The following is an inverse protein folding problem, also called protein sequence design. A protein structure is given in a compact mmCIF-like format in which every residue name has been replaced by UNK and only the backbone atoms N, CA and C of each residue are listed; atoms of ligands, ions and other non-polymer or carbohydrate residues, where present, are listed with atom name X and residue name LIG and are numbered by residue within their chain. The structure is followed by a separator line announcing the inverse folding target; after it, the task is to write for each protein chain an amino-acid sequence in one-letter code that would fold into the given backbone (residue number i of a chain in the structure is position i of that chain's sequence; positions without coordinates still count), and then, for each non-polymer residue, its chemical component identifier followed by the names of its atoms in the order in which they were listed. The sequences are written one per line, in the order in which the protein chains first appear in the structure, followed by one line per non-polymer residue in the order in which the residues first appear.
data_IF_206784912106
#
_entry.id   IF_206784912106
#
_cell.length_a   1.000
_cell.length_b   1.000
_cell.length_c   1.000
_cell.angle_alpha   90.00
_cell.angle_beta   90.00
_cell.angle_gamma   90.00
#
_symmetry.space_group_name_H-M   'P 1'
#
loop_
_entity.id
_entity.type
_entity.pdbx_description
1 polymer ?
#
# COMPACT_ATOMS: atom_id res chain seq x y z
N UNK A 1 16.70 -2.90 14.31
CA UNK A 1 15.88 -2.88 15.65
C UNK A 1 16.21 -2.17 16.66
N UNK A 2 15.44 -1.81 17.27
CA UNK A 2 15.76 -0.10 18.11
C UNK A 2 16.99 -0.99 18.89
N UNK A 3 18.13 -0.29 19.66
CA UNK A 3 18.92 -1.28 20.68
C UNK A 3 18.46 -0.96 22.49
N UNK A 4 17.76 -0.38 22.32
CA UNK A 4 16.20 0.02 23.72
C UNK A 4 15.38 -1.25 23.42
N UNK A 5 15.05 -1.61 22.46
CA UNK A 5 14.33 -2.95 22.77
C UNK A 5 15.14 -4.26 22.68
N UNK A 6 16.52 -4.28 22.34
CA UNK A 6 17.38 -5.29 22.61
C UNK A 6 17.54 -5.42 24.02
N UNK A 7 17.78 -4.60 24.88
CA UNK A 7 18.21 -4.44 25.89
C UNK A 7 16.59 -4.70 26.95
N UNK A 8 15.73 -4.30 26.12
CA UNK A 8 14.35 -4.98 26.88
C UNK A 8 14.24 -6.12 27.24
N UNK A 9 14.29 -6.95 25.85
CA UNK A 9 14.29 -8.74 26.02
C UNK A 9 15.05 -9.31 26.59
N UNK A 10 16.36 -8.60 26.87
CA UNK A 10 17.26 -8.84 27.70
C UNK A 10 17.14 -9.25 29.18
N UNK A 11 16.53 -8.85 29.40
CA UNK A 11 16.45 -7.73 31.11
C UNK A 11 14.86 -9.20 30.85
N UNK A 12 13.93 -8.75 29.97
CA UNK A 12 12.79 -10.16 30.21
C UNK A 12 13.76 -11.45 30.45
N UNK A 13 14.52 -11.78 29.61
CA UNK A 13 14.88 -12.74 29.53
C UNK A 13 15.59 -13.31 31.27
N UNK A 14 15.96 -12.31 31.37
CA UNK A 14 16.60 -12.66 33.15
C UNK A 14 15.77 -12.54 34.41
N UNK A 15 14.60 -11.48 33.99
CA UNK A 15 13.34 -11.80 34.71
C UNK A 15 12.66 -13.33 35.03
N UNK A 16 12.52 -13.46 33.35
CA UNK A 16 12.07 -15.05 32.92
C UNK A 16 12.42 -16.51 33.77
N UNK A 17 13.67 -16.40 33.45
CA UNK A 17 14.58 -17.20 34.36
C UNK A 17 15.10 -17.59 35.93
N UNK A 18 14.78 -16.11 36.91
CA UNK A 18 14.60 -16.10 37.69
C UNK A 18 12.92 -16.45 38.33
N UNK A 19 12.05 -16.07 37.63
CA UNK A 19 11.01 -16.59 37.49
C UNK A 19 10.29 -18.37 37.14
N UNK A 20 11.05 -18.72 36.39
CA UNK A 20 10.77 -20.08 35.76
C UNK A 20 11.67 -20.91 37.40
N UNK A 21 12.62 -20.48 37.61
CA UNK A 21 13.75 -21.14 38.70
C UNK A 21 12.92 -21.28 40.06
N UNK A 22 12.58 -19.71 40.44
CA UNK A 22 10.99 -19.86 41.64
C UNK A 22 10.02 -20.54 41.82
N UNK A 23 9.19 -20.74 40.51
CA UNK A 23 8.00 -21.31 40.52
C UNK A 23 8.01 -22.58 39.75
N UNK A 24 9.15 -22.51 38.45
CA UNK A 24 8.53 -24.02 38.52
C UNK A 24 9.65 -25.41 38.67
N UNK A 25 10.51 -24.60 39.83
CA UNK A 25 11.25 -26.11 40.04
C UNK A 25 11.38 -26.14 41.40
N UNK A 26 11.34 -27.56 41.97
CA UNK A 26 11.07 -27.80 43.95
C UNK A 26 12.07 -27.22 44.32
N UNK A 27 13.56 -26.53 43.90
CA UNK A 27 14.63 -26.16 45.22
C UNK A 27 13.41 -24.78 45.42
N UNK A 28 13.05 -24.30 43.98
CA UNK A 28 12.55 -22.36 44.16
C UNK A 28 11.53 -22.63 44.84
N UNK A 29 10.97 -23.43 45.18
CA UNK A 29 9.54 -23.83 45.79
C UNK A 29 10.03 -23.79 47.64
N UNK A 30 11.21 -24.34 47.40
CA UNK A 30 11.74 -25.16 48.99
C UNK A 30 12.63 -23.71 49.67
N UNK A 31 13.08 -22.40 48.46
CA UNK A 31 13.50 -21.20 49.12
C UNK A 31 13.01 -20.44 49.91
N UNK A 32 11.34 -20.50 48.96
CA UNK A 32 10.58 -19.30 48.86
C UNK A 32 9.67 -20.09 50.44
N UNK A 33 9.45 -20.92 50.73
CA UNK A 33 9.17 -21.72 51.84
C UNK A 33 9.80 -21.25 53.21
N UNK A 34 11.50 -21.28 52.80
CA UNK A 34 12.19 -21.08 53.74
C UNK A 34 12.19 -19.54 54.31
N UNK A 35 12.29 -18.56 53.23
CA UNK A 35 12.10 -16.97 53.50
C UNK A 35 11.31 -16.69 54.49
N UNK A 36 9.88 -17.55 53.63
CA UNK A 36 8.66 -17.36 54.39
C UNK A 36 8.36 -17.69 55.90
N UNK A 37 9.16 -19.44 56.40
CA UNK A 37 9.38 -19.48 57.34
C UNK A 37 10.12 -18.33 58.02
N UNK A 38 11.22 -18.05 57.58
CA UNK A 38 12.33 -17.27 58.51
C UNK A 38 11.43 -15.57 58.64
N UNK A 39 10.42 -15.12 57.72
CA UNK A 39 9.76 -13.73 58.21
C UNK A 39 9.03 -14.02 59.58
N UNK A 40 8.58 -15.18 59.13
CA UNK A 40 7.15 -15.52 60.18
C UNK A 40 8.18 -15.98 61.48
N UNK A 41 9.08 -16.47 61.86
CA UNK A 41 9.75 -16.69 62.60
C UNK A 41 10.34 -15.79 63.32
N UNK A 42 10.95 -14.48 62.60
CA UNK A 42 11.82 -12.99 62.93
C UNK A 42 10.21 -12.27 63.48
N UNK A 43 8.86 -12.33 62.90
CA UNK A 43 8.16 -11.53 63.24
C UNK A 43 7.19 -12.42 64.37
N UNK A 44 7.43 -13.70 65.13
CA UNK A 44 6.44 -14.32 65.81
C UNK A 44 7.59 -13.90 67.28
N UNK A 45 8.55 -12.79 67.71
CA UNK A 45 9.37 -12.68 68.89
C UNK A 45 8.49 -11.79 69.33
N UNK A 46 8.19 -11.70 70.97
CA UNK A 46 8.00 -10.57 71.35
C UNK A 46 8.34 -9.31 71.44
N UNK A 47 8.25 -8.48 72.18
CA UNK A 47 8.96 -7.02 72.34
C UNK A 47 10.44 -7.51 73.14
N UNK A 48 10.27 -8.30 74.10
CA UNK A 48 11.15 -9.21 74.68
C UNK A 48 12.07 -10.07 74.12
N UNK A 49 12.21 -10.65 72.97
CA UNK A 49 12.31 -11.15 72.31
C UNK A 49 12.40 -12.70 71.90
N UNK A 50 11.39 -12.71 72.98
CA UNK A 50 11.07 -14.67 73.16
C UNK A 50 9.73 -14.62 72.64
N UNK A 51 9.78 -16.08 71.87
CA UNK A 51 9.33 -16.79 71.19
C UNK A 51 7.59 -17.12 71.76
N UNK A 52 6.89 -16.48 70.46
CA UNK A 52 4.93 -16.91 71.10
C UNK A 52 4.70 -17.65 70.21
N UNK A 53 4.29 -19.53 69.97
CA UNK A 53 3.59 -20.13 69.47
C UNK A 53 2.53 -19.58 68.28
N UNK A 54 1.63 -18.95 69.29
CA UNK A 54 -0.05 -18.39 69.12
C UNK A 54 0.57 -17.15 67.97
N UNK A 55 1.77 -16.10 68.32
CA UNK A 55 2.23 -15.14 67.57
C UNK A 55 2.91 -15.60 65.89
N UNK A 56 3.33 -17.21 66.29
CA UNK A 56 3.80 -17.46 64.75
C UNK A 56 2.21 -18.39 64.30
N UNK A 57 2.16 -18.68 64.51
CA UNK A 57 0.38 -19.75 63.72
C UNK A 57 0.06 -18.18 62.91
N UNK A 58 -0.61 -16.94 63.72
CA UNK A 58 -1.25 -15.85 63.44
C UNK A 58 -0.24 -15.12 62.32
N UNK A 59 0.65 -15.01 62.15
CA UNK A 59 1.30 -14.53 61.45
C UNK A 59 1.74 -15.34 60.12
N UNK A 60 2.07 -16.27 60.37
CA UNK A 60 2.32 -17.89 59.63
C UNK A 60 0.91 -17.45 58.75
N UNK A 61 0.10 -17.40 58.96
CA UNK A 61 -1.38 -17.49 58.34
C UNK A 61 -1.47 -15.93 57.53
N UNK A 62 -1.40 -14.84 58.35
CA UNK A 62 -1.14 -13.46 57.25
C UNK A 62 -0.27 -13.67 56.34
N UNK A 63 1.18 -13.71 56.52
CA UNK A 63 2.45 -13.75 55.42
C UNK A 63 1.70 -14.49 54.25
N UNK A 64 1.44 -16.15 54.66
CA UNK A 64 1.12 -16.97 53.48
C UNK A 64 -0.18 -16.88 52.78
N UNK A 65 -1.26 -16.17 53.41
CA UNK A 65 -2.36 -15.30 52.75
C UNK A 65 -1.53 -14.23 51.82
N UNK A 66 -0.94 -13.23 52.69
CA UNK A 66 -0.48 -12.18 51.32
C UNK A 66 0.35 -12.48 50.08
N UNK A 67 1.07 -13.53 50.25
CA UNK A 67 2.06 -13.92 49.33
C UNK A 67 1.39 -14.58 48.26
N UNK A 68 -0.27 -15.54 48.90
CA UNK A 68 -0.59 -16.06 48.20
C UNK A 68 -1.96 -14.94 47.28
N UNK A 69 -2.07 -13.73 47.83
CA UNK A 69 -2.56 -12.65 47.53
C UNK A 69 -1.67 -12.26 46.26
N UNK A 70 -0.33 -11.61 46.60
CA UNK A 70 0.38 -11.11 45.46
C UNK A 70 1.04 -12.04 44.32
N UNK A 71 1.03 -13.46 44.55
CA UNK A 71 1.43 -14.00 43.32
C UNK A 71 -0.04 -14.09 42.32
N UNK A 72 -1.53 -14.39 43.17
CA UNK A 72 -2.44 -14.34 42.29
C UNK A 72 -2.52 -13.33 41.63
N UNK A 73 -2.22 -12.12 41.74
CA UNK A 73 -2.75 -10.34 41.30
C UNK A 73 -1.49 -10.51 40.13
N UNK A 74 -0.44 -11.04 40.28
CA UNK A 74 0.54 -10.83 39.26
C UNK A 74 0.53 -12.39 38.35
N UNK A 75 0.22 -13.07 38.44
CA UNK A 75 -0.74 -14.02 37.48
C UNK A 75 -1.94 -13.44 36.61
N UNK A 76 -2.60 -12.79 37.16
CA UNK A 76 -3.80 -11.92 36.38
C UNK A 76 -3.10 -11.45 35.66
N UNK A 77 -2.28 -10.39 36.33
CA UNK A 77 -1.29 -9.28 35.49
C UNK A 77 -0.95 -10.28 34.01
N UNK A 78 -0.14 -11.14 34.18
CA UNK A 78 0.44 -11.68 32.84
C UNK A 78 -0.44 -11.79 31.98
N UNK A 79 -1.34 -13.24 32.73
CA UNK A 79 -2.45 -13.15 31.53
C UNK A 79 -3.04 -11.79 30.66
N UNK A 80 -3.40 -11.21 31.70
CA UNK A 80 -3.48 -9.38 30.58
C UNK A 80 -2.76 -9.11 29.93
N UNK A 81 -1.63 -8.95 30.52
CA UNK A 81 -0.90 -9.00 29.01
C UNK A 81 -0.70 -10.00 27.95
N UNK A 82 -0.95 -11.05 28.20
CA UNK A 82 -0.74 -11.83 27.69
C UNK A 82 -2.02 -11.72 26.41
N UNK A 83 -2.91 -11.52 27.46
CA UNK A 83 -4.14 -11.51 26.46
C UNK A 83 -4.28 -10.02 25.44
N UNK A 84 -3.60 -8.99 25.82
CA UNK A 84 -3.52 -7.72 25.01
C UNK A 84 -2.17 -7.98 23.84
N UNK A 85 -1.19 -8.93 24.18
CA UNK A 85 -0.44 -9.10 22.98
C UNK A 85 -1.06 -9.97 21.48
N UNK A 86 -1.92 -10.84 22.82
CA UNK A 86 -2.99 -11.79 21.46
C UNK A 86 -3.42 -10.53 20.23
N UNK A 87 -4.00 -9.17 20.74
CA UNK A 87 -4.79 -8.36 19.56
C UNK A 87 -3.88 -7.56 18.83
N UNK A 88 -2.92 -7.77 19.14
CA UNK A 88 -1.82 -6.96 18.30
C UNK A 88 -1.71 -7.68 16.76
N UNK A 89 -1.96 -8.63 16.27
CA UNK A 89 -2.30 -9.50 14.98
C UNK A 89 -4.01 -8.88 14.35
N UNK A 90 -4.72 -8.88 15.45
CA UNK A 90 -5.75 -8.55 15.01
C UNK A 90 -5.72 -6.73 14.31
N UNK A 91 -4.93 -6.47 15.22
CA UNK A 91 -5.28 -4.77 15.15
C UNK A 91 -4.68 -4.48 13.71
N UNK A 92 -3.52 -4.97 13.21
CA UNK A 92 -2.81 -5.06 12.02
C UNK A 92 -3.62 -5.64 10.76
N UNK A 93 -4.17 -6.65 11.29
CA UNK A 93 -5.08 -6.52 9.99
C UNK A 93 -6.25 -5.75 9.33
N UNK A 94 -6.49 -5.19 11.12
CA UNK A 94 -7.89 -4.38 10.84
C UNK A 94 -7.22 -3.05 10.05
N UNK A 95 -5.59 -2.68 10.10
CA UNK A 95 -4.94 -1.25 10.04
C UNK A 95 -5.00 -1.93 8.26
N UNK A 96 -4.79 -3.01 7.53
CA UNK A 96 -4.33 -3.22 6.32
C UNK A 96 -5.54 -2.93 5.82
N UNK A 97 -6.49 -4.06 6.37
CA UNK A 97 -8.44 -3.83 5.83
C UNK A 97 -8.87 -2.13 5.28
N UNK A 98 -8.32 -1.51 6.37
CA UNK A 98 -8.70 -0.11 6.12
C UNK A 98 -7.95 0.45 5.51
N UNK A 99 -6.57 0.59 5.25
CA UNK A 99 -6.41 1.13 4.17
C UNK A 99 -6.28 0.81 2.52
N UNK A 100 -6.59 -0.85 2.85
CA UNK A 100 -7.28 -0.95 1.08
C UNK A 100 -8.51 -0.53 1.17
N UNK A 101 -9.65 -0.20 1.95
CA UNK A 101 -10.51 0.29 1.42
C UNK A 101 -10.33 1.69 1.56
N UNK A 102 -9.26 2.59 1.78
CA UNK A 102 -9.39 3.99 1.75
C UNK A 102 -8.27 4.28 0.40
N UNK A 103 -7.79 3.22 -0.32
CA UNK A 103 -6.91 3.02 -1.39
C UNK A 103 -7.68 2.58 -2.52
N UNK A 104 -8.80 1.69 -1.73
CA UNK A 104 -9.83 1.54 -3.06
C UNK A 104 -10.70 2.75 -3.23
N UNK A 105 -11.67 3.29 -2.29
CA UNK A 105 -12.20 4.42 -2.45
C UNK A 105 -11.69 5.69 -2.87
N UNK A 106 -10.14 6.11 -2.83
CA UNK A 106 -9.40 7.30 -3.46
C UNK A 106 -9.50 6.75 -4.87
N UNK A 107 -9.26 5.66 -5.21
CA UNK A 107 -8.94 4.94 -6.92
C UNK A 107 -10.56 5.09 -7.46
N UNK A 108 -11.39 4.92 -6.61
CA UNK A 108 -12.93 5.11 -6.71
C UNK A 108 -13.17 6.57 -7.23
N UNK A 109 -12.64 7.66 -6.61
CA UNK A 109 -13.07 8.84 -7.34
C UNK A 109 -11.56 9.46 -7.72
N UNK A 110 -10.48 9.28 -8.29
CA UNK A 110 -9.76 8.96 -8.74
C UNK A 110 -10.18 8.57 -10.04
N UNK A 111 -10.92 7.67 -10.65
CA UNK A 111 -11.56 7.12 -11.83
C UNK A 111 -12.65 8.11 -12.05
N UNK A 112 -13.67 8.33 -10.83
CA UNK A 112 -14.53 9.41 -11.61
C UNK A 112 -14.07 10.57 -12.40
N UNK A 113 -12.67 10.95 -11.84
CA UNK A 113 -12.00 12.01 -13.07
C UNK A 113 -11.79 11.34 -14.35
N UNK A 114 -12.11 10.23 -14.57
CA UNK A 114 -12.32 9.93 -15.84
C UNK A 114 -13.62 9.62 -16.40
N UNK A 115 -13.19 10.43 -17.94
CA UNK A 115 -14.69 10.00 -18.92
C UNK A 115 -14.77 8.80 -19.26
N UNK A 116 -15.73 7.74 -19.38
CA UNK A 116 -16.31 6.96 -20.18
C UNK A 116 -14.76 7.15 -22.20
N UNK A 117 -15.44 8.29 -22.77
CA UNK A 117 -14.82 8.80 -23.71
C UNK A 117 -14.00 9.78 -23.89
N UNK A 118 -12.86 9.23 -24.06
CA UNK A 118 -11.73 10.57 -23.60
C UNK A 118 -10.93 10.85 -24.77
N UNK A 119 -10.41 12.01 -25.21
CA UNK A 119 -9.22 11.94 -25.73
C UNK A 119 -7.87 11.59 -25.47
N UNK A 120 -7.06 10.62 -25.68
CA UNK A 120 -5.76 10.43 -25.33
C UNK A 120 -4.81 11.23 -25.42
N UNK A 121 -4.76 11.28 -26.91
CA UNK A 121 -3.39 11.80 -28.08
C UNK A 121 -3.96 12.14 -29.20
N UNK A 122 -3.11 13.02 -29.74
CA UNK A 122 -3.42 13.33 -30.81
C UNK A 122 -1.82 13.35 -31.37
N UNK A 123 -1.99 12.61 -33.00
CA UNK A 123 -0.61 12.69 -33.73
C UNK A 123 -0.69 13.35 -34.78
N UNK A 124 0.22 13.70 -35.05
CA UNK A 124 0.62 14.34 -37.20
C UNK A 124 1.76 13.61 -36.97
N UNK A 125 1.34 12.76 -38.50
CA UNK A 125 3.17 11.81 -38.46
C UNK A 125 3.44 12.40 -40.24
N UNK A 126 4.85 12.60 -40.43
CA UNK A 126 5.03 13.37 -41.37
C UNK A 126 6.60 12.53 -41.80
N UNK A 127 6.55 12.26 -43.17
CA UNK A 127 8.08 12.15 -43.78
C UNK A 127 9.03 13.20 -43.67
N UNK A 128 10.19 12.52 -43.16
CA UNK A 128 11.55 13.69 -43.57
C UNK A 128 11.77 13.44 -45.05
N UNK A 129 12.26 14.63 -45.44
CA UNK A 129 12.94 14.91 -46.96
C UNK A 129 13.62 13.51 -47.41
N UNK A 130 13.89 12.52 -47.37
CA UNK A 130 14.79 11.69 -47.45
C UNK A 130 13.72 10.18 -47.94
N UNK A 131 12.59 10.15 -47.09
CA UNK A 131 11.47 9.53 -47.05
C UNK A 131 11.59 8.03 -46.54
N UNK A 132 13.22 7.94 -45.71
CA UNK A 132 13.64 6.88 -44.59
C UNK A 132 13.36 6.65 -43.32
N UNK A 133 12.46 8.13 -42.89
CA UNK A 133 12.56 8.45 -41.53
C UNK A 133 11.05 9.32 -41.47
N UNK A 134 10.15 8.59 -40.12
CA UNK A 134 9.01 9.49 -40.09
C UNK A 134 9.19 10.03 -38.65
N UNK A 135 8.79 11.53 -39.03
CA UNK A 135 8.25 12.33 -38.09
C UNK A 135 7.19 12.49 -37.10
N UNK A 136 7.47 11.98 -36.00
CA UNK A 136 5.78 11.89 -34.83
C UNK A 136 5.85 12.47 -34.23
N UNK A 137 4.33 13.57 -34.14
CA UNK A 137 4.38 15.18 -33.17
C UNK A 137 2.90 14.35 -32.86
N UNK A 138 3.71 13.93 -31.19
CA UNK A 138 2.62 13.72 -30.28
C UNK A 138 2.12 14.96 -29.36
N UNK A 139 0.83 14.90 -29.32
CA UNK A 139 0.18 15.75 -28.44
C UNK A 139 -0.83 14.78 -26.89
N UNK A 140 -0.51 15.05 -26.37
CA UNK A 140 -0.99 14.43 -24.56
C UNK A 140 -1.92 15.17 -24.38
N UNK A 141 -3.31 14.74 -23.98
CA UNK A 141 -4.26 15.00 -23.10
C UNK A 141 -4.92 14.17 -22.49
N UNK A 142 -5.49 14.82 -21.23
CA UNK A 142 -6.21 14.69 -19.72
C UNK A 142 -7.48 15.02 -19.80
N UNK A 143 -8.64 14.54 -19.37
CA UNK A 143 -9.78 14.83 -19.29
C UNK A 143 -10.16 15.92 -17.88
N UNK A 144 -10.55 16.59 -18.32
CA UNK A 144 -10.73 17.77 -16.46
C UNK A 144 -12.22 17.27 -16.76
N UNK A 145 -12.44 17.16 -15.11
CA UNK A 145 -13.74 17.03 -15.04
C UNK A 145 -14.67 17.98 -14.28
N UNK A 146 -14.01 19.01 -14.03
CA UNK A 146 -14.14 20.34 -13.55
C UNK A 146 -14.50 21.25 -14.75
N UNK A 147 -14.00 21.41 -15.83
CA UNK A 147 -13.90 21.74 -16.83
C UNK A 147 -15.04 21.28 -17.93
N UNK A 148 -15.32 20.14 -17.78
CA UNK A 148 -15.84 18.49 -19.02
C UNK A 148 -15.41 18.75 -20.33
N UNK A 149 -14.01 18.83 -20.34
CA UNK A 149 -13.04 18.98 -21.52
C UNK A 149 -12.05 18.49 -21.66
N UNK A 150 -11.00 17.92 -22.44
CA UNK A 150 -10.15 17.53 -22.96
C UNK A 150 -8.93 19.03 -22.50
N UNK A 151 -7.79 18.73 -21.65
CA UNK A 151 -6.76 19.54 -21.73
C UNK A 151 -5.94 19.26 -22.35
N UNK A 152 -4.47 19.87 -23.54
CA UNK A 152 -3.68 19.12 -23.56
C UNK A 152 -2.83 19.53 -22.35
N UNK A 153 -2.00 18.39 -22.30
CA UNK A 153 -1.08 18.25 -20.95
C UNK A 153 0.60 18.61 -21.23
N UNK A 154 1.05 18.17 -22.29
CA UNK A 154 2.18 18.44 -23.35
C UNK A 154 2.24 17.78 -24.38
N UNK A 155 3.18 18.00 -24.86
CA UNK A 155 3.74 17.51 -26.83
C UNK A 155 5.28 16.92 -26.33
N UNK A 156 5.23 16.21 -27.60
CA UNK A 156 6.93 15.25 -27.64
C UNK A 156 7.22 15.09 -29.28
N UNK A 157 8.00 15.19 -29.77
CA UNK A 157 8.62 14.74 -31.21
C UNK A 157 9.12 13.82 -31.34
N UNK A 158 8.61 12.90 -31.94
CA UNK A 158 9.69 11.38 -32.12
C UNK A 158 10.30 10.62 -33.53
N UNK A 159 11.45 10.40 -33.67
CA UNK A 159 11.43 10.48 -35.08
C UNK A 159 12.42 8.66 -35.59
N UNK A 160 11.49 7.93 -36.25
CA UNK A 160 11.49 6.84 -36.24
C UNK A 160 11.70 6.18 -37.77
N UNK A 161 12.49 5.05 -38.57
CA UNK A 161 12.66 4.60 -39.64
C UNK A 161 11.50 3.80 -39.74
N UNK A 162 10.95 4.14 -41.13
CA UNK A 162 9.80 3.36 -41.67
C UNK A 162 9.06 3.99 -42.46
N UNK A 163 7.96 3.25 -43.32
CA UNK A 163 7.10 4.19 -44.21
C UNK A 163 5.37 3.76 -43.32
N UNK A 164 5.21 2.96 -41.69
CA UNK A 164 4.16 2.95 -41.43
C UNK A 164 4.95 3.12 -39.99
N UNK A 165 3.57 3.66 -39.14
CA UNK A 165 3.95 4.02 -37.47
C UNK A 165 2.72 3.44 -37.05
N UNK A 166 3.44 2.29 -35.55
CA UNK A 166 2.36 1.95 -35.17
C UNK A 166 2.62 2.51 -33.19
N UNK A 167 1.14 3.09 -33.06
CA UNK A 167 1.27 3.27 -31.64
C UNK A 167 0.26 2.72 -30.44
N UNK A 168 1.11 2.30 -29.79
CA UNK A 168 0.54 1.06 -28.99
C UNK A 168 0.32 1.99 -27.45
N UNK A 169 -0.56 1.52 -27.08
CA UNK A 169 -0.85 1.84 -25.40
C UNK A 169 -1.82 0.84 -24.86
N UNK A 170 -1.11 0.95 -23.43
CA UNK A 170 -1.82 -0.17 -22.46
C UNK A 170 -2.71 0.03 -22.11
N UNK A 171 -3.90 -0.98 -22.31
CA UNK A 171 -5.31 -0.90 -21.53
C UNK A 171 -5.64 -1.34 -20.54
N UNK A 172 -5.63 -1.14 -19.30
CA UNK A 172 -6.43 -1.45 -18.09
C UNK A 172 -7.95 -1.08 -17.80
N UNK A 173 -8.45 -2.70 -17.52
CA UNK A 173 -9.50 -2.73 -17.02
C UNK A 173 -10.03 -3.22 -16.03
N UNK A 174 -10.92 -2.17 -14.83
CA UNK A 174 -11.02 -2.77 -14.00
C UNK A 174 -12.19 -3.04 -13.42
N UNK A 175 -12.27 -4.24 -12.21
CA UNK A 175 -13.49 -4.89 -12.05
C UNK A 175 -14.62 -4.16 -11.16
N UNK A 176 -15.78 -4.39 -11.88
CA UNK A 176 -17.43 -4.04 -11.98
C UNK A 176 -17.85 -3.92 -10.34
N UNK A 177 -17.35 -4.22 -9.29
CA UNK A 177 -17.91 -4.79 -8.24
C UNK A 177 -17.04 -3.43 -6.87
N UNK A 178 -15.52 -2.50 -7.43
CA UNK A 178 -15.03 -1.82 -7.10
C UNK A 178 -15.28 -0.17 -7.41
N UNK A 179 -16.44 -0.13 -8.61
CA UNK A 179 -16.73 1.04 -9.25
C UNK A 179 -18.36 1.33 -8.97
N UNK A 180 -18.66 1.42 -7.43
CA UNK A 180 -19.99 1.56 -7.14
C UNK A 180 -21.48 2.35 -7.91
N UNK A 181 -20.70 2.81 -9.13
CA UNK A 181 -21.47 3.33 -10.56
C UNK A 181 -21.41 3.24 -11.70
N UNK A 182 -21.16 2.21 -12.69
CA UNK A 182 -21.80 1.54 -13.33
C UNK A 182 -21.31 2.37 -15.08
N UNK A 183 -20.75 2.94 -14.91
CA UNK A 183 -19.93 3.45 -16.70
C UNK A 183 -18.68 3.55 -16.83
N UNK A 184 -18.32 2.69 -17.44
CA UNK A 184 -16.93 2.20 -18.30
C UNK A 184 -15.58 2.50 -16.95
N UNK A 185 -14.71 1.48 -16.91
CA UNK A 185 -13.98 0.91 -16.52
C UNK A 185 -12.98 1.03 -16.97
N UNK A 186 -12.60 1.50 -18.28
CA UNK A 186 -10.74 1.75 -18.71
C UNK A 186 -10.13 2.55 -18.86
N UNK A 187 -8.69 2.28 -18.61
CA UNK A 187 -8.00 3.72 -18.71
C UNK A 187 -6.91 2.46 -19.51
N UNK A 188 -6.26 3.84 -21.11
CA UNK A 188 -5.61 3.87 -21.93
C UNK A 188 -4.72 4.73 -21.68
N UNK A 189 -3.27 3.87 -21.17
CA UNK A 189 -1.93 4.90 -21.27
C UNK A 189 -0.83 4.91 -22.31
N UNK A 190 -0.55 5.44 -23.14
CA UNK A 190 0.11 5.74 -24.30
C UNK A 190 1.80 4.93 -23.47
N UNK A 191 2.23 3.87 -24.38
CA UNK A 191 3.46 2.89 -23.85
C UNK A 191 4.41 3.29 -25.06
N UNK A 192 4.26 2.72 -26.46
CA UNK A 192 5.22 2.91 -27.19
C UNK A 192 5.20 3.19 -28.42
N UNK A 193 5.96 3.43 -29.47
CA UNK A 193 5.81 3.92 -30.89
C UNK A 193 6.90 2.79 -31.68
N UNK A 194 6.03 1.98 -32.57
CA UNK A 194 7.08 1.49 -33.92
C UNK A 194 6.68 1.45 -34.89
N UNK A 195 7.21 0.45 -35.75
CA UNK A 195 7.46 0.79 -37.09
C UNK A 195 7.33 -0.25 -37.85
N UNK A 196 6.99 -0.32 -39.29
CA UNK A 196 7.39 -1.60 -40.02
C UNK A 196 9.38 -1.89 -40.46
N UNK A 197 9.58 -1.15 -39.94
CA UNK A 197 11.25 -1.24 -39.76
C UNK A 197 11.77 -1.53 -38.28
N UNK A 198 11.15 -1.04 -37.70
CA UNK A 198 10.89 -1.01 -35.71
C UNK A 198 11.03 -2.03 -34.99
N UNK A 199 10.18 -3.26 -34.58
CA UNK A 199 10.13 -3.80 -33.86
C UNK A 199 9.41 -3.20 -32.34
N UNK A 200 8.45 -4.30 -32.14
CA UNK A 200 7.58 -3.49 -30.39
C UNK A 200 9.02 -3.64 -29.94
N UNK A 201 9.52 -4.35 -29.97
CA UNK A 201 10.99 -4.36 -28.48
C UNK A 201 11.38 -3.14 -28.34
N UNK A 202 11.94 -3.28 -29.75
CA UNK A 202 12.87 -1.63 -30.09
C UNK A 202 12.48 -0.57 -30.09
N UNK A 203 11.13 -0.41 -29.86
CA UNK A 203 10.20 0.60 -30.31
C UNK A 203 10.48 1.66 -29.16
N UNK A 204 10.06 2.85 -29.33
CA UNK A 204 10.45 4.16 -28.42
C UNK A 204 9.14 4.30 -27.52
N UNK A 205 9.67 4.41 -26.22
CA UNK A 205 8.72 4.84 -25.44
C UNK A 205 7.84 6.23 -25.34
N UNK A 206 6.54 6.67 -25.26
CA UNK A 206 6.35 7.44 -25.38
C UNK A 206 5.01 7.26 -23.89
N UNK A 207 5.59 6.56 -22.47
CA UNK A 207 5.06 6.80 -21.71
C UNK A 207 5.78 8.38 -20.97
N UNK A 208 5.40 9.07 -21.96
CA UNK A 208 6.18 11.04 -21.32
C UNK A 208 5.37 11.16 -19.82
N UNK A 209 5.94 11.46 -18.58
CA UNK A 209 5.96 11.31 -17.49
C UNK A 209 6.16 12.90 -17.20
N UNK A 210 5.60 13.52 -16.05
CA UNK A 210 5.67 14.85 -15.21
C UNK A 210 5.59 14.86 -14.28
N UNK A 211 6.86 14.36 -12.99
CA UNK A 211 6.92 14.07 -11.52
C UNK A 211 6.06 12.71 -11.58
N UNK A 212 6.41 11.63 -12.34
CA UNK A 212 6.02 10.17 -12.16
C UNK A 212 4.60 10.15 -12.70
N UNK A 213 4.08 11.19 -12.89
CA UNK A 213 2.89 11.20 -13.40
C UNK A 213 2.41 11.36 -15.09
N UNK A 214 1.88 10.45 -15.49
CA UNK A 214 1.72 9.97 -17.00
C UNK A 214 1.07 11.65 -17.27
N UNK A 215 1.19 11.93 -18.35
CA UNK A 215 1.07 13.16 -19.26
C UNK A 215 -0.63 12.94 -19.96
N UNK A 216 -0.66 11.83 -20.43
CA UNK A 216 -2.13 11.58 -20.08
C UNK A 216 -3.20 11.37 -19.27
N UNK A 217 -2.59 11.41 -18.13
CA UNK A 217 -3.23 11.83 -16.63
C UNK A 217 -2.83 12.81 -15.60
N UNK A 218 -2.16 13.61 -16.46
CA UNK A 218 -1.64 15.29 -15.55
C UNK A 218 -2.74 15.70 -15.59
N UNK A 219 -3.47 16.66 -13.91
CA UNK A 219 -4.37 17.42 -14.17
C UNK A 219 -4.07 18.46 -13.46
N UNK A 220 -4.46 19.73 -13.21
CA UNK A 220 -3.77 20.77 -12.40
C UNK A 220 -5.06 20.71 -11.60
N UNK A 221 -4.36 21.51 -10.27
CA UNK A 221 -5.71 21.46 -9.23
C UNK A 221 -6.55 22.02 -8.94
N UNK A 222 -7.20 22.80 -9.98
CA UNK A 222 -8.24 23.10 -10.95
C UNK A 222 -8.94 22.42 -11.04
N UNK A 223 -8.24 21.64 -11.81
CA UNK A 223 -9.12 20.35 -12.76
C UNK A 223 -9.82 19.16 -12.30
N UNK A 224 -8.98 19.11 -10.87
CA UNK A 224 -9.21 17.92 -10.13
C UNK A 224 -10.72 17.82 -9.57
N UNK A 225 -11.39 16.82 -9.35
CA UNK A 225 -12.80 16.84 -8.77
C UNK A 225 -12.32 16.12 -7.41
N UNK A 226 -12.88 16.46 -6.21
CA UNK A 226 -12.89 15.68 -5.25
C UNK A 226 -12.00 15.27 -4.11
N UNK A 227 -10.84 15.43 -5.06
CA UNK A 227 -9.58 15.13 -4.14
C UNK A 227 -8.33 16.23 -4.35
N UNK A 228 -7.52 16.39 -3.21
CA UNK A 228 -6.06 16.82 -3.05
C UNK A 228 -5.22 16.65 -4.26
N UNK A 229 -4.82 17.67 -4.88
CA UNK A 229 -3.58 17.25 -5.97
C UNK A 229 -2.38 16.26 -5.55
N UNK A 230 -2.26 16.05 -3.90
CA UNK A 230 -0.94 15.23 -3.65
C UNK A 230 -1.73 13.94 -4.01
N UNK A 231 -3.00 13.32 -3.05
CA UNK A 231 -3.85 12.52 -3.15
C UNK A 231 -4.28 11.92 -4.43
N UNK A 232 -4.90 12.84 -5.60
CA UNK A 232 -4.01 12.66 -7.05
C UNK A 232 -3.00 11.57 -7.49
N UNK A 233 -2.40 12.49 -7.24
CA UNK A 233 -0.84 12.33 -7.81
C UNK A 233 -0.75 10.87 -7.36
N UNK A 234 -0.55 10.85 -6.06
CA UNK A 234 -0.72 9.53 -5.41
C UNK A 234 -0.59 7.98 -5.41
N UNK A 235 -2.41 8.49 -5.73
CA UNK A 235 -3.29 7.25 -6.67
C UNK A 235 -3.21 6.84 -7.96
N UNK A 236 -2.53 8.49 -8.72
CA UNK A 236 -1.98 7.72 -10.22
C UNK A 236 -0.46 6.77 -10.14
N UNK A 237 0.53 7.37 -9.28
CA UNK A 237 1.68 6.52 -8.96
C UNK A 237 0.98 5.35 -8.90
N UNK A 238 0.98 5.07 -7.55
CA UNK A 238 0.12 3.56 -7.13
C UNK A 238 -0.74 2.79 -8.20
N UNK A 239 -1.17 3.49 -9.56
CA UNK A 239 -1.65 2.60 -10.25
C UNK A 239 -1.07 2.42 -11.23
N UNK A 240 0.38 3.46 -12.00
CA UNK A 240 1.02 3.26 -12.89
C UNK A 240 2.16 1.97 -12.10
N UNK A 241 2.16 2.06 -11.33
CA UNK A 241 3.23 1.12 -10.37
C UNK A 241 2.30 -0.53 -10.38
N UNK A 242 1.05 -0.17 -10.24
CA UNK A 242 0.40 -1.46 -10.83
C UNK A 242 0.73 -2.46 -11.91
N UNK A 243 1.44 -1.40 -13.12
CA UNK A 243 1.54 -2.16 -14.54
C UNK A 243 2.57 -3.76 -14.15
N UNK A 244 3.96 -3.42 -13.54
CA UNK A 244 4.42 -4.06 -13.24
C UNK A 244 4.72 -5.18 -11.74
N UNK A 245 3.51 -5.14 -11.44
CA UNK A 245 3.37 -6.00 -9.78
C UNK A 245 1.69 -6.35 -10.21
N UNK A 246 1.62 -8.14 -10.08
CA UNK A 246 0.11 -9.05 -10.04
C UNK A 246 -0.42 -8.33 -9.07
N UNK A 247 0.75 -8.91 -7.73
CA UNK A 247 -0.37 -8.63 -6.52
C UNK A 247 -1.01 -7.49 -5.72
N UNK A 248 0.11 -6.42 -6.57
CA UNK A 248 -0.71 -4.85 -6.04
C UNK A 248 -2.38 -5.00 -7.44
N UNK A 249 -1.90 -5.02 -8.50
CA UNK A 249 -3.11 -5.04 -9.34
C UNK A 249 -4.37 -5.70 -8.92
N UNK A 250 -4.50 -6.82 -8.74
CA UNK A 250 -5.54 -7.98 -7.92
C UNK A 250 -5.96 -6.97 -7.12
N UNK A 251 -5.67 -6.33 -6.02
CA UNK A 251 -5.50 -5.51 -4.93
C UNK A 251 -6.18 -4.30 -5.04
N UNK A 252 -5.83 -3.93 -6.27
CA UNK A 252 -6.38 -2.54 -6.91
C UNK A 252 -7.55 -2.94 -7.75
N UNK A 253 -8.53 -3.98 -7.73
CA UNK A 253 -9.35 -4.69 -8.36
C UNK A 253 -9.24 -4.45 -10.07
N UNK A 254 -7.68 -4.47 -10.35
CA UNK A 254 -7.68 -4.53 -11.64
C UNK A 254 -7.72 -5.95 -12.42
N UNK A 255 -8.85 -6.06 -13.29
CA UNK A 255 -8.99 -7.47 -14.05
C UNK A 255 -8.06 -8.03 -15.11
N UNK A 256 -7.72 -7.14 -16.16
CA UNK A 256 -7.13 -7.67 -17.31
C UNK A 256 -6.35 -6.07 -17.81
N UNK A 257 -5.08 -6.99 -17.96
CA UNK A 257 -4.36 -5.41 -19.06
C UNK A 257 -3.88 -6.25 -20.01
N UNK A 258 -4.01 -5.46 -21.59
CA UNK A 258 -3.71 -6.01 -22.51
C UNK A 258 -2.96 -4.18 -23.46
N UNK A 259 -2.45 -4.79 -24.46
CA UNK A 259 -2.18 -3.87 -25.12
C UNK A 259 -2.55 -3.43 -26.67
N UNK A 260 -2.85 -2.37 -26.95
CA UNK A 260 -3.82 -2.12 -28.39
C UNK A 260 -2.57 -1.07 -28.73
N UNK A 261 -2.55 -1.50 -30.71
CA UNK A 261 -1.73 -0.80 -30.95
C UNK A 261 -2.79 -0.20 -32.36
N UNK A 262 -2.53 0.93 -32.76
CA UNK A 262 -3.18 1.52 -33.84
C UNK A 262 -1.62 2.03 -34.85
N UNK A 263 -2.60 1.62 -36.31
CA UNK A 263 -1.53 1.57 -37.56
C UNK A 263 -1.92 3.35 -37.94
N UNK A 264 -0.62 4.12 -38.26
CA UNK A 264 -0.89 5.64 -38.45
C UNK A 264 0.17 5.20 -40.19
N UNK A 265 -0.43 5.92 -40.97
CA UNK A 265 -0.16 6.15 -42.15
C UNK A 265 0.30 7.56 -42.44
N UNK A 266 1.54 7.71 -42.83
CA UNK A 266 2.17 9.35 -42.61
C UNK A 266 1.68 9.77 -43.82
N UNK A 267 0.87 11.24 -43.81
CA UNK A 267 0.65 11.99 -44.95
C UNK A 267 0.34 13.65 -44.24
N UNK A 268 0.71 14.08 -44.92
CA UNK A 268 1.29 15.58 -45.54
C UNK A 268 -0.26 16.45 -44.42
N UNK A 269 -0.12 16.93 -43.50
CA UNK A 269 -1.11 17.74 -42.66
C UNK A 269 -2.05 16.77 -41.76
N UNK A 270 -1.99 15.44 -42.25
CA UNK A 270 -2.80 15.06 -41.40
C UNK A 270 -3.18 14.51 -40.23
N UNK A 271 -3.91 14.86 -39.28
CA UNK A 271 -3.79 14.34 -37.64
C UNK A 271 -4.69 13.40 -37.53
N UNK A 272 -4.30 12.93 -36.44
CA UNK A 272 -4.82 11.68 -35.79
C UNK A 272 -5.07 11.51 -34.59
N UNK A 273 -6.45 11.27 -34.17
CA UNK A 273 -6.86 11.91 -32.88
C UNK A 273 -7.06 10.42 -32.42
N UNK A 274 -6.55 10.10 -31.23
CA UNK A 274 -6.94 8.89 -30.72
C UNK A 274 -7.72 9.45 -29.06
N UNK A 275 -8.69 8.18 -29.06
CA UNK A 275 -9.47 8.75 -28.21
C UNK A 275 -9.46 6.78 -27.36
N UNK A 276 -9.69 6.83 -26.09
CA UNK A 276 -9.76 5.81 -25.13
C UNK A 276 -11.52 5.50 -25.41
N UNK A 277 -12.09 4.35 -25.47
CA UNK A 277 -13.42 4.00 -25.44
C UNK A 277 -13.91 3.79 -23.67
N UNK A 278 -14.79 3.34 -23.59
CA UNK A 278 -15.63 2.67 -22.31
C UNK A 278 -15.72 1.51 -22.40
N UNK A 279 -15.71 1.09 -23.51
CA UNK A 279 -15.85 -0.62 -23.63
C UNK A 279 -14.30 -1.46 -23.02
N UNK A 280 -12.97 -0.54 -23.34
CA UNK A 280 -11.69 -1.15 -23.50
C UNK A 280 -11.31 -1.17 -24.87
N UNK A 281 -10.59 0.08 -24.97
CA UNK A 281 -9.97 -0.02 -26.48
C UNK A 281 -9.69 1.39 -26.94
N UNK A 282 -8.46 1.71 -28.27
CA UNK A 282 -8.61 2.76 -28.73
C UNK A 282 -9.58 2.89 -29.87
N UNK A 283 -10.20 3.77 -30.44
CA UNK A 283 -10.44 4.59 -31.47
C UNK A 283 -9.88 5.82 -32.17
N UNK A 284 -9.21 5.69 -33.42
CA UNK A 284 -8.79 6.60 -34.46
C UNK A 284 -9.59 7.61 -35.06
N UNK A 285 -9.49 8.66 -35.12
CA UNK A 285 -10.40 9.87 -35.68
C UNK A 285 -9.58 10.88 -36.53
#
# INVERSE_FOLDING_TARGET
MNENLMQILKNIEWVYLIVKFLFFTIFGWILIGLLLFFIVFVNSRNEKGYFSLGKFVANGIEKSFFLFSNIFQLIVGIILVLALISFIPVINEAKETISLYKDVKMLGAALKNLKTERKILEATVDFTEDKDEIVVNLKYFAYSPVRNTDIMTGEAEYRIPGSRVYLDSIVINFEYSLVETGKAMNLSLPYKIFSDKVSFNDGISINSMDNDIPLSLKLDRDDIFLLEKEEYNSTINNLVSTLNDKKKSLKMGVRTFYSEAIALYPAKNKKYTIYSTGSGGLVLR
#
